data_IF_830643711559
#
_entry.id   IF_830643711559
#
_cell.length_a   1.000
_cell.length_b   1.000
_cell.length_c   1.000
_cell.angle_alpha   90.00
_cell.angle_beta   90.00
_cell.angle_gamma   90.00
#
_symmetry.space_group_name_H-M   'P 1'
#
loop_
_entity.id
_entity.type
_entity.pdbx_description
1 polymer ?
#
# COMPACT_ATOMS: atom_id res chain seq x y z
N UNK A 1 8.15 3.58 -7.74
CA UNK A 1 9.59 3.20 -8.00
C UNK A 1 10.14 3.91 -7.10
N UNK A 2 11.79 3.20 -6.51
CA UNK A 2 12.43 3.33 -5.34
C UNK A 2 14.07 2.88 -5.72
N UNK A 3 14.62 3.93 -6.05
CA UNK A 3 15.98 3.72 -6.47
C UNK A 3 17.12 3.28 -5.07
N UNK A 4 16.15 1.76 -5.21
CA UNK A 4 16.78 1.14 -3.92
C UNK A 4 16.62 -0.14 -3.93
N UNK A 5 17.73 -1.36 -3.27
CA UNK A 5 17.15 -2.78 -3.75
C UNK A 5 15.75 -3.33 -2.89
N UNK A 6 15.31 -4.01 -3.29
CA UNK A 6 14.39 -4.52 -2.99
C UNK A 6 14.00 -4.92 -1.30
N UNK A 7 15.10 -5.70 -1.04
CA UNK A 7 14.84 -6.02 0.68
C UNK A 7 14.66 -4.27 1.29
N UNK A 8 15.53 -3.23 1.10
CA UNK A 8 15.77 -2.17 1.78
C UNK A 8 14.06 -1.42 1.90
N UNK A 9 13.60 -1.59 0.66
CA UNK A 9 12.81 -1.25 0.32
C UNK A 9 11.35 -1.59 1.26
N UNK A 10 11.57 -3.19 0.96
CA UNK A 10 10.87 -4.24 1.96
C UNK A 10 10.86 -3.34 3.61
N UNK A 11 11.69 -3.73 3.83
CA UNK A 11 12.14 -3.53 5.84
C UNK A 11 11.51 -2.31 6.35
N UNK A 12 11.87 -0.96 5.31
CA UNK A 12 11.08 0.23 5.54
C UNK A 12 9.52 0.13 5.20
N UNK A 13 8.86 -0.30 4.09
CA UNK A 13 7.26 -0.46 3.78
C UNK A 13 6.99 -1.63 5.27
N UNK A 14 7.44 -2.40 5.30
CA UNK A 14 6.64 -2.82 7.06
C UNK A 14 6.80 -2.20 8.19
N UNK A 15 7.86 -1.33 8.19
CA UNK A 15 7.67 -0.53 9.21
C UNK A 15 6.75 0.78 8.92
N UNK A 16 6.05 0.82 7.83
CA UNK A 16 5.21 1.86 7.79
C UNK A 16 4.30 1.65 7.42
N UNK A 17 3.55 0.22 8.16
CA UNK A 17 2.50 -0.82 8.14
C UNK A 17 1.48 -0.02 9.51
N UNK A 18 0.05 -0.11 8.65
CA UNK A 18 -0.72 1.08 9.62
C UNK A 18 -0.68 0.07 11.28
N UNK A 19 -0.20 0.77 12.13
CA UNK A 19 -0.38 0.81 13.57
C UNK A 19 -1.68 0.60 13.81
N UNK A 20 -1.88 -0.96 14.82
CA UNK A 20 -3.07 -1.23 14.92
C UNK A 20 -3.39 -2.54 15.02
N UNK A 21 -4.86 -2.93 15.59
CA UNK A 21 -4.50 -4.87 15.05
C UNK A 21 -5.49 -4.84 13.62
N UNK A 22 -5.01 -4.37 12.84
CA UNK A 22 -5.35 -5.11 11.17
C UNK A 22 -4.94 -6.26 11.01
N UNK A 23 -5.23 -7.35 10.56
CA UNK A 23 -5.05 -8.66 9.63
C UNK A 23 -3.95 -8.30 8.55
N UNK A 24 -2.84 -8.38 9.40
CA UNK A 24 -2.33 -9.01 8.10
C UNK A 24 -1.40 -10.13 7.88
N UNK A 25 -1.36 -10.38 6.24
CA UNK A 25 -0.87 -11.76 5.65
C UNK A 25 0.73 -11.11 5.11
N UNK A 26 1.62 -11.80 5.18
CA UNK A 26 3.03 -11.61 4.89
C UNK A 26 3.47 -12.93 4.24
N UNK A 27 3.39 -12.59 2.98
CA UNK A 27 4.58 -13.39 1.96
C UNK A 27 5.96 -12.98 1.79
N UNK A 28 6.43 -12.98 0.60
CA UNK A 28 8.46 -13.11 0.70
C UNK A 28 9.17 -11.46 0.43
N UNK A 29 7.97 -11.07 -0.45
CA UNK A 29 7.72 -9.33 -1.05
C UNK A 29 6.60 -8.80 -0.78
N UNK A 30 5.52 -9.45 -0.55
CA UNK A 30 4.37 -9.08 -0.33
C UNK A 30 3.66 -9.09 1.00
N UNK A 31 2.73 -8.03 1.49
CA UNK A 31 1.81 -7.83 2.40
C UNK A 31 0.55 -7.24 2.27
N UNK A 32 -0.54 -8.09 2.79
CA UNK A 32 -1.46 -7.40 2.61
C UNK A 32 -2.78 -7.05 4.12
N UNK A 33 -2.92 -5.83 4.25
CA UNK A 33 -3.81 -5.70 5.46
C UNK A 33 -5.52 -5.22 4.74
N UNK A 34 -6.23 -5.71 5.54
CA UNK A 34 -7.21 -6.10 5.74
C UNK A 34 -8.00 -4.87 7.00
N UNK A 35 -8.67 -4.50 6.82
CA UNK A 35 -9.43 -2.68 7.13
C UNK A 35 -10.84 -3.29 7.04
N UNK A 36 -11.32 -3.72 8.22
CA UNK A 36 -12.64 -4.52 8.59
C UNK A 36 -13.25 -5.42 7.84
N UNK A 37 -14.53 -5.08 7.45
CA UNK A 37 -14.95 -6.50 6.68
C UNK A 37 -15.12 -6.19 5.14
N UNK A 38 -14.53 -5.05 4.54
CA UNK A 38 -14.44 -4.97 3.11
C UNK A 38 -13.56 -4.67 2.35
N UNK A 39 -12.30 -3.64 3.16
CA UNK A 39 -11.03 -3.24 2.71
C UNK A 39 -9.85 -4.14 2.62
N UNK A 40 -9.22 -4.36 1.45
CA UNK A 40 -7.99 -5.23 1.54
C UNK A 40 -7.00 -4.51 0.66
N UNK A 41 -6.06 -3.72 1.22
CA UNK A 41 -4.48 -3.06 0.69
C UNK A 41 -3.62 -4.02 0.58
N UNK A 42 -3.26 -4.13 -0.22
CA UNK A 42 -2.12 -5.28 -0.90
C UNK A 42 -0.86 -4.18 -1.24
N UNK A 43 0.50 -4.76 -0.67
CA UNK A 43 1.39 -4.23 -1.29
C UNK A 43 2.53 -4.92 -1.58
N UNK A 44 2.77 -5.10 -2.89
CA UNK A 44 4.23 -5.96 -3.36
C UNK A 44 5.27 -5.07 -3.46
N UNK A 45 6.70 -5.49 -2.98
CA UNK A 45 7.52 -5.09 -4.03
C UNK A 45 8.40 -5.98 -4.73
N UNK A 46 8.68 -5.61 -5.91
CA UNK A 46 9.27 -6.32 -6.85
C UNK A 46 10.79 -5.79 -7.54
N UNK A 47 11.41 -6.27 -8.06
CA UNK A 47 12.68 -5.56 -8.65
C UNK A 47 12.29 -5.08 -10.06
N UNK A 48 13.07 -4.14 -10.24
CA UNK A 48 13.48 -3.05 -11.64
C UNK A 48 13.93 -2.78 -11.91
N UNK A 49 14.78 -2.30 -13.22
CA UNK A 49 15.79 -2.00 -13.88
C UNK A 49 16.79 -0.59 -13.35
N UNK A 50 15.85 -0.10 -12.48
CA UNK A 50 16.25 1.27 -12.10
C UNK A 50 16.00 1.17 -10.44
N UNK A 51 15.98 -0.13 -9.93
CA UNK A 51 15.68 -0.05 -8.19
C UNK A 51 14.44 -0.94 -7.86
N UNK A 52 14.03 -0.50 -7.28
CA UNK A 52 13.04 -1.41 -7.11
C UNK A 52 11.12 -0.55 -7.49
N UNK A 53 10.26 -1.45 -7.75
CA UNK A 53 8.96 -1.27 -7.71
C UNK A 53 8.14 -1.78 -6.86
N UNK A 54 7.41 -0.35 -6.18
CA UNK A 54 6.29 -0.71 -5.25
C UNK A 54 5.12 -0.77 -6.13
N UNK A 55 4.26 -1.44 -5.43
CA UNK A 55 2.99 -1.33 -5.81
C UNK A 55 2.23 -1.64 -4.84
N UNK A 56 0.89 -0.88 -4.91
CA UNK A 56 -0.30 -1.45 -4.11
C UNK A 56 -1.01 -1.67 -4.70
N UNK A 57 -1.98 -2.22 -4.19
CA UNK A 57 -3.58 -2.85 -4.97
C UNK A 57 -4.52 -2.43 -3.73
N UNK A 58 -5.70 -2.09 -3.98
CA UNK A 58 -6.60 -2.29 -3.01
C UNK A 58 -7.76 -2.92 -3.93
N UNK A 59 -8.15 -4.19 -2.73
CA UNK A 59 -9.51 -4.85 -3.07
C UNK A 59 -10.51 -4.51 -1.98
N UNK A 60 -11.94 -4.78 -2.68
CA UNK A 60 -13.24 -4.94 -1.86
C UNK A 60 -13.63 -6.27 -1.71
N UNK A 61 -13.31 -6.80 -0.69
CA UNK A 61 -13.29 -8.05 0.08
C UNK A 61 -14.74 -8.23 1.00
N UNK A 62 -15.87 -7.86 0.54
CA UNK A 62 -16.51 -7.79 1.86
C UNK A 62 -17.52 -9.42 0.97
N UNK A 63 -17.22 -10.10 2.10
CA UNK A 63 -18.06 -11.45 1.23
C UNK A 63 -20.13 -10.70 1.93
N UNK A 64 -20.15 -10.03 3.14
CA UNK A 64 -21.39 -9.85 3.28
C UNK A 64 -21.72 -8.49 3.18
N UNK A 65 -22.71 -7.75 3.30
CA UNK A 65 -23.43 -6.13 3.54
C UNK A 65 -23.20 -5.49 2.29
N UNK A 66 -22.50 -6.46 0.92
CA UNK A 66 -21.59 -5.30 0.25
C UNK A 66 -21.90 -4.06 -0.20
N UNK A 67 -23.39 -3.69 -0.54
CA UNK A 67 -24.03 -2.58 -0.61
C UNK A 67 -23.99 -1.69 0.57
N UNK A 68 -23.43 -1.70 1.32
CA UNK A 68 -22.96 -0.77 2.66
C UNK A 68 -21.66 -0.45 2.24
N UNK A 69 -20.79 -0.77 1.95
CA UNK A 69 -19.42 -0.41 1.43
C UNK A 69 -19.19 1.16 0.78
N UNK A 70 -20.35 1.47 -0.31
CA UNK A 70 -20.26 2.52 -0.74
C UNK A 70 -20.55 3.43 0.09
N UNK A 71 -21.54 2.95 1.30
CA UNK A 71 -21.95 4.13 2.51
C UNK A 71 -20.79 4.14 3.17
N UNK A 72 -20.39 3.29 3.80
CA UNK A 72 -18.61 3.48 4.26
C UNK A 72 -17.59 4.25 3.66
N UNK A 73 -17.44 4.28 2.68
CA UNK A 73 -16.86 5.01 1.91
C UNK A 73 -16.91 6.11 1.12
N UNK A 74 -17.39 6.42 1.85
CA UNK A 74 -18.68 8.11 1.24
C UNK A 74 -18.27 7.84 -0.48
N UNK A 75 -19.48 7.03 -0.88
CA UNK A 75 -20.00 6.35 -2.08
C UNK A 75 -18.30 6.63 -2.96
N UNK A 76 -17.24 6.21 -2.25
CA UNK A 76 -16.29 6.46 -3.29
C UNK A 76 -15.77 7.58 -3.82
N UNK A 77 -15.93 8.81 -3.10
CA UNK A 77 -15.78 10.50 -3.44
C UNK A 77 -14.50 10.57 -3.37
N UNK A 78 -13.56 10.42 -4.61
CA UNK A 78 -12.27 11.03 -3.98
C UNK A 78 -11.30 9.73 -3.63
N UNK A 79 -12.06 8.87 -3.35
CA UNK A 79 -10.86 7.87 -2.55
C UNK A 79 -9.70 7.69 -3.64
N UNK A 80 -10.06 7.33 -4.95
CA UNK A 80 -8.74 7.17 -6.06
C UNK A 80 -7.80 8.49 -5.78
N UNK A 81 -8.48 9.60 -5.93
CA UNK A 81 -7.12 10.51 -5.47
C UNK A 81 -6.62 10.80 -4.05
N UNK A 82 -7.31 10.46 -2.76
CA UNK A 82 -6.79 10.37 -1.77
C UNK A 82 -6.04 8.97 -1.57
N UNK A 83 -6.75 8.15 -2.11
CA UNK A 83 -5.54 7.11 -2.20
C UNK A 83 -4.15 6.83 -2.71
N UNK A 84 -4.27 7.58 -4.16
CA UNK A 84 -3.13 8.28 -4.66
C UNK A 84 -2.02 8.69 -3.94
N UNK A 85 -2.70 9.80 -3.64
CA UNK A 85 -1.86 10.79 -2.64
C UNK A 85 -1.48 10.42 -0.94
N UNK A 86 -2.08 9.34 -0.40
CA UNK A 86 -1.60 8.51 0.43
C UNK A 86 -0.33 7.36 0.03
N UNK A 87 -0.70 7.06 -1.24
CA UNK A 87 0.76 6.35 -1.82
C UNK A 87 1.54 6.99 -1.94
N UNK A 88 1.62 8.09 -3.17
CA UNK A 88 2.56 8.99 -2.64
C UNK A 88 3.33 9.80 -1.86
N UNK A 89 2.90 10.01 -0.37
CA UNK A 89 3.15 10.34 0.48
C UNK A 89 4.03 9.15 1.34
N UNK A 90 3.52 8.08 0.99
CA UNK A 90 4.07 6.60 1.44
C UNK A 90 5.69 6.50 0.83
N UNK A 91 5.54 6.90 -0.70
CA UNK A 91 6.52 6.96 -1.16
C UNK A 91 7.77 7.70 -0.97
N UNK A 92 7.56 9.07 -0.82
CA UNK A 92 8.38 9.56 -0.35
C UNK A 92 8.74 9.82 1.10
N UNK A 93 8.73 8.93 1.80
CA UNK A 93 8.78 8.61 3.07
C UNK A 93 9.70 7.41 3.27
N UNK A 94 9.46 6.83 2.20
CA UNK A 94 10.77 5.43 1.68
C UNK A 94 11.79 6.23 1.42
N UNK A 95 11.82 7.11 0.29
CA UNK A 95 13.05 8.04 -0.45
C UNK A 95 13.85 8.52 0.73
N UNK A 96 13.14 9.20 1.56
CA UNK A 96 13.76 10.18 1.80
C UNK A 96 14.20 9.22 3.51
N UNK A 97 13.94 8.22 3.93
CA UNK A 97 14.42 7.25 4.99
C UNK A 97 15.47 6.34 4.12
N UNK A 98 15.79 6.07 3.14
CA UNK A 98 16.58 5.63 2.48
C UNK A 98 17.49 6.14 1.66
N UNK A 99 17.26 7.96 2.16
CA UNK A 99 18.47 8.71 0.95
C UNK A 99 18.18 8.55 -0.40
N UNK A 100 17.20 8.32 -1.17
CA UNK A 100 17.24 7.66 -2.22
C UNK A 100 15.80 8.20 -3.04
N UNK A 101 16.28 8.84 -4.44
CA UNK A 101 14.89 9.14 -5.63
C UNK A 101 13.82 7.96 -5.26
N UNK A 102 12.67 8.70 -5.41
CA UNK A 102 11.53 8.05 -5.77
C UNK A 102 10.51 8.57 -7.01
N UNK A 103 9.72 7.57 -8.08
CA UNK A 103 9.32 8.21 -8.71
C UNK A 103 7.72 7.34 -8.93
N UNK A 104 6.66 8.32 -9.20
CA UNK A 104 5.24 7.29 -8.88
C UNK A 104 5.24 7.75 -10.77
N UNK A 105 4.65 6.83 -11.12
CA UNK A 105 4.23 5.94 -12.76
C UNK A 105 2.67 5.58 -12.52
#
# INVERSE_FOLDING_TARGET
>A
MVAAPVEQVWQVLLGQGPGGAVKTELGEHTVAYQGGWWYRGEWSVTDHPEGTRVVHRVYNVAEWLRWGVPLANRLFIGFDRQTRQAFADGLVRIGEKLGCPTRLT
#
